data_IF_310263649070
#
_entry.id   IF_310263649070
#
_cell.length_a   1.000
_cell.length_b   1.000
_cell.length_c   1.000
_cell.angle_alpha   90.00
_cell.angle_beta   90.00
_cell.angle_gamma   90.00
#
_symmetry.space_group_name_H-M   'P 1'
#
loop_
_entity.id
_entity.type
_entity.pdbx_description
1 polymer ?
#
# COMPACT_ATOMS: atom_id res chain seq x y z
N UNK A 1 12.23 23.88 5.35
CA UNK A 1 10.68 23.31 5.84
C UNK A 1 9.53 22.76 5.11
N UNK A 2 9.53 22.52 3.48
CA UNK A 2 9.06 22.06 2.64
C UNK A 2 9.31 21.06 2.44
N UNK A 3 10.68 20.57 2.30
CA UNK A 3 11.71 19.23 2.06
C UNK A 3 11.21 18.35 3.08
N UNK A 4 10.78 18.17 4.48
CA UNK A 4 9.95 17.98 5.02
C UNK A 4 9.11 16.95 5.31
N UNK A 5 7.89 17.74 4.27
CA UNK A 5 6.68 17.39 4.49
C UNK A 5 6.46 16.31 3.21
N UNK A 6 7.37 16.30 2.13
CA UNK A 6 7.14 15.76 1.25
C UNK A 6 7.81 13.99 1.50
N UNK A 7 9.51 14.31 2.37
CA UNK A 7 9.61 12.82 2.76
C UNK A 7 8.93 12.53 3.44
N UNK A 8 8.20 13.06 4.58
CA UNK A 8 7.31 12.20 5.42
C UNK A 8 5.95 11.52 5.01
N UNK A 9 5.37 12.44 3.90
CA UNK A 9 4.34 11.94 3.04
C UNK A 9 4.61 10.73 2.40
N UNK A 10 6.28 10.88 1.49
CA UNK A 10 6.91 9.43 0.95
C UNK A 10 6.98 8.44 2.15
N UNK A 11 7.11 8.79 3.15
CA UNK A 11 7.35 7.03 3.92
C UNK A 11 5.84 7.01 4.31
N UNK A 12 4.51 7.39 4.60
CA UNK A 12 3.34 7.19 4.03
C UNK A 12 2.97 6.80 3.10
N UNK A 13 3.12 7.20 1.91
CA UNK A 13 3.23 6.37 0.67
C UNK A 13 3.89 4.93 0.72
N UNK A 14 5.00 4.76 0.96
CA UNK A 14 5.85 3.31 0.64
C UNK A 14 4.94 2.68 2.04
N UNK A 15 4.61 2.59 3.06
CA UNK A 15 3.69 1.96 4.45
C UNK A 15 2.29 1.79 3.40
N UNK A 16 1.91 2.59 2.82
CA UNK A 16 -0.03 2.41 1.91
C UNK A 16 0.57 1.27 1.26
N UNK A 17 1.74 1.26 0.50
CA UNK A 17 1.97 0.38 -0.87
C UNK A 17 2.28 -0.87 -0.13
N UNK A 18 2.39 -1.70 1.40
CA UNK A 18 2.43 -2.83 1.60
C UNK A 18 1.18 -3.12 1.74
N UNK A 19 0.11 -2.39 2.22
CA UNK A 19 -1.10 -2.60 2.69
C UNK A 19 -2.31 -2.39 1.46
N UNK A 20 -1.51 -1.87 0.46
CA UNK A 20 -2.68 -1.85 -0.59
C UNK A 20 -3.45 -2.96 -1.45
N UNK A 21 -3.07 -3.74 -1.48
CA UNK A 21 -3.55 -5.11 -2.22
C UNK A 21 -4.77 -5.61 -1.02
N UNK A 22 -4.28 -5.56 0.04
CA UNK A 22 -5.67 -5.95 1.25
C UNK A 22 -6.74 -4.55 1.20
N UNK A 23 -6.53 -3.18 1.44
CA UNK A 23 -7.50 -2.08 0.50
C UNK A 23 -8.34 -2.36 -0.57
N UNK A 24 -7.32 -2.80 -1.51
CA UNK A 24 -8.35 -3.06 -3.26
C UNK A 24 -9.22 -4.28 -2.41
N UNK A 25 -8.40 -5.81 -1.86
CA UNK A 25 -9.64 -6.27 -1.84
C UNK A 25 -11.18 -5.86 -0.64
N UNK A 26 -10.69 -5.36 0.11
CA UNK A 26 -11.89 -4.24 1.38
C UNK A 26 -12.64 -3.72 -0.12
N UNK A 27 -12.08 -2.93 -0.57
CA UNK A 27 -13.17 -1.89 -1.59
C UNK A 27 -13.39 -2.62 -3.02
N UNK A 28 -13.07 -3.89 -2.94
CA UNK A 28 -13.79 -4.65 -4.00
C UNK A 28 -14.79 -5.23 -3.61
N UNK A 29 -15.05 -5.42 -2.48
CA UNK A 29 -15.98 -6.46 -2.20
C UNK A 29 -17.15 -5.15 -1.25
N UNK A 30 -16.91 -4.12 -1.01
CA UNK A 30 -17.76 -3.20 -0.61
C UNK A 30 -18.27 -1.66 -1.45
N UNK A 31 -17.49 -1.50 -2.59
CA UNK A 31 -17.82 -0.69 -3.02
C UNK A 31 -18.11 -0.89 -5.01
N UNK A 32 -19.02 -0.15 -5.50
CA UNK A 32 -19.38 -0.48 -7.14
C UNK A 32 -17.87 -0.19 -7.77
N UNK A 33 -17.66 -0.78 -8.76
CA UNK A 33 -16.34 -1.64 -9.11
C UNK A 33 -15.37 0.01 -9.71
N UNK A 34 -16.53 1.07 -10.24
CA UNK A 34 -15.74 1.72 -10.89
C UNK A 34 -15.22 2.78 -9.84
N UNK A 35 -15.69 2.66 -8.61
CA UNK A 35 -14.73 3.59 -7.29
C UNK A 35 -13.69 2.55 -7.13
N UNK A 36 -13.37 1.59 -6.93
CA UNK A 36 -12.60 0.59 -6.23
C UNK A 36 -11.04 1.56 -6.08
N UNK A 37 -10.69 1.53 -7.47
CA UNK A 37 -9.52 1.97 -7.81
C UNK A 37 -8.95 2.76 -7.59
N UNK A 38 -9.97 4.41 -7.83
CA UNK A 38 -10.03 5.49 -7.63
C UNK A 38 -9.96 5.67 -6.02
N UNK A 39 -10.73 5.27 -4.84
CA UNK A 39 -10.74 5.35 -3.89
C UNK A 39 -9.25 4.45 -3.34
N UNK A 40 -8.81 3.99 -3.58
CA UNK A 40 -7.32 2.73 -3.30
C UNK A 40 -6.19 4.54 -4.06
N UNK A 41 -6.49 4.88 -4.79
CA UNK A 41 -5.50 5.65 -5.24
C UNK A 41 -5.36 7.15 -4.65
N UNK A 42 -6.62 7.71 -4.34
CA UNK A 42 -7.13 8.83 -3.17
C UNK A 42 -6.62 8.58 -1.72
N UNK A 43 -6.83 7.72 -1.68
CA UNK A 43 -6.44 7.34 0.08
C UNK A 43 -5.10 8.17 0.58
N UNK A 44 -3.70 7.70 -0.08
CA UNK A 44 -2.64 8.34 -0.11
C UNK A 44 -2.46 9.93 -0.12
N UNK A 45 -3.04 10.65 -0.57
CA UNK A 45 -3.29 12.16 -0.77
C UNK A 45 -3.81 12.32 0.48
N UNK A 46 -4.96 11.60 1.26
CA UNK A 46 -5.51 11.80 2.35
C UNK A 46 -4.38 11.98 3.99
N UNK A 47 -3.47 11.33 3.61
CA UNK A 47 -2.06 11.48 4.59
C UNK A 47 -1.32 12.79 3.94
N UNK A 48 -1.49 12.90 2.69
CA UNK A 48 -0.59 14.54 2.19
C UNK A 48 -0.49 15.23 3.15
N UNK A 49 -2.33 15.58 2.87
CA UNK A 49 -3.30 16.94 3.23
C UNK A 49 -3.05 16.73 4.92
N UNK A 50 -3.06 16.25 5.52
CA UNK A 50 -2.98 15.85 6.53
C UNK A 50 -1.48 16.40 7.34
N UNK A 51 -0.83 15.74 6.87
CA UNK A 51 0.74 16.30 6.87
C UNK A 51 1.12 18.01 6.57
N UNK A 52 0.57 18.21 5.25
CA UNK A 52 0.61 19.59 5.07
C UNK A 52 -0.22 20.42 6.09
N UNK A 53 -1.53 20.20 6.56
CA UNK A 53 -2.54 21.17 7.35
C UNK A 53 -1.71 21.27 8.64
N UNK A 54 -1.16 19.88 9.20
CA UNK A 54 -0.27 19.80 10.67
C UNK A 54 0.82 20.79 10.54
N UNK A 55 1.45 20.74 8.96
CA UNK A 55 2.56 21.54 8.74
C UNK A 55 2.67 22.82 9.05
N UNK A 56 1.37 23.33 8.19
CA UNK A 56 1.07 24.76 8.47
C UNK A 56 0.27 25.51 10.32
N UNK A 57 -0.12 24.15 10.54
CA UNK A 57 -1.28 24.79 12.08
C UNK A 57 0.05 24.32 13.04
N UNK A 58 1.59 24.43 13.40
CA UNK A 58 2.31 24.35 14.07
C UNK A 58 2.43 24.64 15.57
N UNK A 59 1.16 25.55 15.68
CA UNK A 59 1.10 26.23 16.75
C UNK A 59 -0.74 26.10 17.39
N UNK A 60 -1.89 25.19 16.77
CA UNK A 60 -2.92 24.61 17.56
C UNK A 60 -2.93 23.50 18.15
N UNK A 61 -4.18 24.12 19.12
CA UNK A 61 -4.59 22.79 19.67
C UNK A 61 -5.15 21.45 19.07
N UNK A 62 -4.86 20.72 19.51
CA UNK A 62 -5.40 19.21 18.79
C UNK A 62 -6.89 19.08 18.62
N UNK A 63 -7.77 20.05 19.08
CA UNK A 63 -9.39 20.26 18.84
C UNK A 63 -9.63 20.67 18.06
N UNK A 64 -8.68 21.96 17.30
CA UNK A 64 -8.83 22.55 15.76
C UNK A 64 -8.53 21.47 14.70
N UNK A 65 -7.16 20.66 15.04
CA UNK A 65 -6.64 19.50 14.19
C UNK A 65 -7.90 18.73 14.07
N UNK A 66 -8.66 18.30 14.96
CA UNK A 66 -9.88 17.60 15.03
C UNK A 66 -10.71 17.67 14.57
N UNK A 67 -11.80 19.40 14.50
CA UNK A 67 -12.43 19.88 13.47
C UNK A 67 -11.91 19.95 12.35
N UNK A 68 -10.95 20.03 11.78
CA UNK A 68 -10.65 19.80 10.09
C UNK A 68 -10.85 18.65 9.39
N UNK A 69 -10.29 17.92 10.78
CA UNK A 69 -10.67 16.46 10.22
C UNK A 69 -11.60 15.80 9.98
N UNK A 70 -12.46 16.40 10.99
CA UNK A 70 -14.10 15.78 10.68
C UNK A 70 -14.61 16.57 9.30
N UNK A 71 -14.18 17.69 9.22
CA UNK A 71 -15.30 18.59 7.97
C UNK A 71 -14.79 17.49 7.14
N UNK A 72 -13.14 17.31 6.68
CA UNK A 72 -12.39 17.17 5.46
C UNK A 72 -12.97 15.83 5.28
N UNK A 73 -12.99 14.81 6.40
CA UNK A 73 -13.58 13.43 6.41
C UNK A 73 -15.24 13.40 5.67
N UNK A 74 -16.05 14.30 6.53
CA UNK A 74 -17.26 14.60 5.97
C UNK A 74 -17.41 14.97 4.37
N UNK A 75 -17.01 16.02 4.04
CA UNK A 75 -16.56 16.69 2.58
C UNK A 75 -16.39 15.90 1.61
N UNK A 76 -15.19 14.97 1.88
CA UNK A 76 -14.90 13.53 0.86
C UNK A 76 -15.94 12.71 1.04
N UNK A 77 -16.33 12.48 1.92
CA UNK A 77 -17.22 11.17 1.74
C UNK A 77 -18.45 12.12 0.85
N UNK A 78 -19.08 12.63 1.53
CA UNK A 78 -20.30 13.65 0.72
C UNK A 78 -20.05 13.64 -0.71
N UNK A 79 -18.55 13.75 -1.25
CA UNK A 79 -17.97 13.75 -2.49
C UNK A 79 -18.15 12.66 -3.40
N UNK A 80 -17.44 11.72 -2.74
CA UNK A 80 -17.75 10.15 -2.59
C UNK A 80 -18.91 9.72 -3.27
N UNK A 81 -19.57 9.82 -2.40
CA UNK A 81 -20.95 9.34 -2.65
C UNK A 81 -21.49 9.84 -3.52
N UNK A 82 -21.86 11.12 -3.64
CA UNK A 82 -22.27 11.84 -5.15
C UNK A 82 -21.13 11.75 -6.19
N UNK A 83 -20.10 11.48 -6.29
CA UNK A 83 -19.54 10.90 -7.71
C UNK A 83 -19.60 9.65 -8.06
N UNK A 84 -20.34 8.57 -7.17
CA UNK A 84 -19.55 7.04 -7.32
C UNK A 84 -21.14 6.19 -7.31
N UNK A 85 -21.84 6.92 -6.34
CA UNK A 85 -23.25 6.58 -6.27
C UNK A 85 -23.78 5.14 -5.26
N UNK A 86 -22.16 5.66 -4.34
CA UNK A 86 -22.32 4.65 -3.08
C UNK A 86 -23.91 4.46 -2.66
N UNK A 87 -24.36 3.34 -2.74
CA UNK A 87 -25.66 3.41 -1.81
C UNK A 87 -25.24 2.66 -0.64
N UNK A 88 -24.81 1.52 -0.70
CA UNK A 88 -24.46 0.53 0.42
C UNK A 88 -23.69 1.50 1.54
N UNK A 89 -24.58 1.14 3.13
CA UNK A 89 -24.31 1.36 4.24
C UNK A 89 -22.57 0.96 4.42
N UNK A 90 -21.98 -0.64 3.88
CA UNK A 90 -20.96 -0.78 4.10
C UNK A 90 -20.12 0.04 3.29
N UNK A 91 -20.50 0.60 2.32
CA UNK A 91 -19.05 1.35 0.96
C UNK A 91 -19.12 2.90 1.60
N UNK A 92 -19.78 3.58 2.30
CA UNK A 92 -19.97 4.95 3.24
C UNK A 92 -19.30 4.54 4.66
N UNK A 93 -19.56 3.80 5.29
CA UNK A 93 -18.68 3.20 6.16
C UNK A 93 -17.26 3.32 5.57
N UNK A 94 -16.84 2.61 4.92
CA UNK A 94 -15.64 2.35 4.66
C UNK A 94 -14.71 3.31 4.01
N UNK A 95 -15.32 4.51 3.18
CA UNK A 95 -15.01 5.66 2.64
C UNK A 95 -14.77 6.44 4.34
N UNK A 96 -15.72 6.88 4.97
CA UNK A 96 -15.22 7.44 5.97
C UNK A 96 -14.08 7.11 7.00
N UNK A 97 -14.19 5.31 6.78
CA UNK A 97 -13.40 4.85 8.09
C UNK A 97 -11.49 5.26 7.56
N UNK A 98 -11.76 4.61 6.05
CA UNK A 98 -10.58 5.03 4.94
C UNK A 98 -9.98 6.65 5.14
N UNK A 99 -10.79 7.39 4.74
CA UNK A 99 -10.50 8.74 5.13
C UNK A 99 -10.10 9.62 6.03
N UNK A 100 -10.86 8.88 7.11
CA UNK A 100 -10.63 8.93 8.62
C UNK A 100 -9.10 8.81 9.33
N UNK A 101 -9.28 7.93 9.03
CA UNK A 101 -8.07 6.31 9.33
C UNK A 101 -6.32 7.17 8.76
N UNK A 102 -6.06 6.97 7.55
CA UNK A 102 -5.65 7.66 6.82
C UNK A 102 -5.29 9.28 7.38
N UNK A 103 -5.95 10.25 6.96
CA UNK A 103 -5.89 11.42 7.61
C UNK A 103 -5.48 11.98 9.26
N UNK A 104 -5.98 10.77 10.35
CA UNK A 104 -5.24 10.83 11.36
C UNK A 104 -4.02 10.37 11.48
N UNK A 105 -3.39 9.22 10.90
CA UNK A 105 -2.54 8.77 10.54
C UNK A 105 -0.93 9.70 9.87
N UNK A 106 -1.88 10.12 8.70
CA UNK A 106 -0.87 11.65 8.38
C UNK A 106 -0.41 13.01 9.20
N UNK A 107 -1.33 13.19 10.09
CA UNK A 107 -1.23 13.81 11.53
C UNK A 107 -0.39 13.03 12.53
N UNK A 108 -0.66 12.15 12.80
CA UNK A 108 0.55 11.27 13.59
C UNK A 108 2.06 11.41 12.95
N UNK A 109 2.25 10.99 11.57
CA UNK A 109 3.55 11.17 10.89
C UNK A 109 4.02 12.64 11.16
N UNK A 110 3.25 13.44 11.10
CA UNK A 110 3.97 15.08 11.20
C UNK A 110 4.06 15.27 12.45
N UNK A 111 3.30 14.88 13.58
CA UNK A 111 3.52 15.37 14.83
C UNK A 111 5.01 14.66 15.55
N UNK A 112 5.38 13.07 15.35
CA UNK A 112 5.47 12.36 16.22
C UNK A 112 7.49 12.31 15.34
N UNK A 113 7.30 12.05 13.91
CA UNK A 113 8.70 12.35 13.87
C UNK A 113 9.34 10.89 12.88
N UNK A 114 8.56 10.05 13.86
CA UNK A 114 9.15 8.78 13.73
C UNK A 114 8.15 7.66 13.28
N UNK A 115 8.08 7.63 11.55
CA UNK A 115 8.13 6.56 10.78
C UNK A 115 8.26 5.30 11.47
N UNK A 116 6.98 4.43 11.48
CA UNK A 116 7.73 2.96 12.06
C UNK A 116 8.94 2.78 11.67
N UNK A 117 10.23 2.19 12.63
CA UNK A 117 11.16 1.98 11.79
C UNK A 117 11.44 0.46 11.84
N UNK A 118 10.12 -0.33 12.13
CA UNK A 118 10.42 -1.79 11.98
C UNK A 118 9.33 -2.21 10.58
N UNK A 119 9.74 -1.63 9.33
CA UNK A 119 9.39 -1.90 8.48
C UNK A 119 9.76 -3.41 7.81
N UNK A 120 8.81 -4.73 8.06
CA UNK A 120 9.40 -5.87 7.54
C UNK A 120 8.96 -5.68 5.73
N UNK A 121 9.57 -5.52 4.74
CA UNK A 121 9.36 -5.27 3.46
C UNK A 121 8.98 -6.43 2.83
N UNK A 122 9.42 -7.94 3.52
CA UNK A 122 9.43 -9.00 2.80
C UNK A 122 7.84 -9.40 3.11
N UNK A 123 7.58 -8.90 4.45
CA UNK A 123 6.31 -9.10 4.98
C UNK A 123 5.05 -8.27 3.87
N UNK A 124 5.53 -7.24 2.95
CA UNK A 124 4.89 -6.46 2.24
C UNK A 124 4.84 -7.00 0.87
N UNK A 125 6.16 -8.10 0.67
CA UNK A 125 5.94 -8.98 -0.45
C UNK A 125 4.96 -10.16 -0.54
N UNK A 126 4.56 -10.55 0.50
CA UNK A 126 4.04 -11.69 1.14
C UNK A 126 2.78 -11.07 1.06
N UNK A 127 2.17 -10.27 1.46
CA UNK A 127 0.70 -9.56 1.68
C UNK A 127 -0.01 -9.61 0.18
N UNK A 128 1.10 -8.60 -0.77
CA UNK A 128 0.68 -8.64 -2.01
C UNK A 128 0.54 -10.19 -3.10
N UNK A 129 1.71 -11.06 -2.83
CA UNK A 129 1.92 -12.54 -2.67
C UNK A 129 0.25 -12.89 -2.47
N UNK A 130 -0.40 -13.44 -1.64
CA UNK A 130 -1.19 -13.93 -0.71
C UNK A 130 -2.74 -13.08 -1.29
N UNK A 131 -2.40 -11.48 -1.35
CA UNK A 131 -3.30 -10.91 -2.11
C UNK A 131 -3.73 -11.46 -3.85
N UNK A 132 -3.21 -11.37 -4.28
CA UNK A 132 -3.20 -11.80 -5.87
C UNK A 132 -3.39 -13.23 -6.21
N UNK A 133 -3.23 -13.88 -5.14
CA UNK A 133 -3.50 -15.31 -5.33
C UNK A 133 -5.46 -15.47 -5.26
N UNK A 134 -5.36 -14.76 -3.54
CA UNK A 134 -6.89 -14.58 -3.25
C UNK A 134 -7.62 -13.62 -4.68
N UNK A 135 -7.04 -13.05 -4.80
CA UNK A 135 -7.97 -12.46 -5.96
C UNK A 135 -8.20 -13.04 -7.35
N UNK A 136 -6.96 -14.07 -7.85
CA UNK A 136 -7.13 -14.87 -8.64
C UNK A 136 -8.51 -15.75 -8.49
N UNK A 137 -8.64 -16.40 -6.99
CA UNK A 137 -9.91 -17.09 -6.81
C UNK A 137 -11.27 -16.52 -6.70
N UNK A 138 -11.43 -15.02 -6.73
CA UNK A 138 -12.48 -14.63 -6.58
C UNK A 138 -13.11 -13.73 -7.38
N UNK A 139 -14.18 -14.46 -8.13
CA UNK A 139 -14.61 -13.79 -9.73
C UNK A 139 -14.82 -11.86 -9.27
N UNK A 140 -15.34 -11.84 -8.36
CA UNK A 140 -15.48 -10.49 -8.22
C UNK A 140 -14.66 -9.46 -7.77
N UNK A 141 -13.14 -10.06 -7.26
CA UNK A 141 -12.24 -9.17 -7.40
C UNK A 141 -11.08 -9.28 -8.52
N UNK A 142 -11.49 -10.12 -9.55
CA UNK A 142 -10.90 -10.19 -10.63
C UNK A 142 -10.74 -8.91 -11.81
N UNK A 143 -11.83 -8.02 -11.55
CA UNK A 143 -11.40 -6.76 -12.12
C UNK A 143 -10.11 -5.98 -11.82
N UNK A 144 -9.85 -6.22 -10.72
CA UNK A 144 -8.49 -5.26 -9.97
C UNK A 144 -7.45 -6.10 -9.74
N UNK A 145 -6.85 -7.19 -10.70
CA UNK A 145 -5.77 -8.41 -10.36
C UNK A 145 -4.98 -7.32 -11.02
N UNK A 146 -4.99 -6.69 -11.99
CA UNK A 146 -3.88 -5.88 -13.06
C UNK A 146 -3.42 -4.85 -12.09
N UNK A 147 -4.39 -3.96 -11.29
CA UNK A 147 -4.27 -3.06 -10.57
C UNK A 147 -3.47 -3.22 -9.13
N UNK A 148 -3.99 -4.29 -8.62
CA UNK A 148 -2.83 -5.31 -8.03
C UNK A 148 -1.25 -5.74 -8.01
N UNK A 149 -1.44 -6.13 -9.18
CA UNK A 149 0.30 -6.39 -9.66
C UNK A 149 0.67 -5.17 -10.11
N UNK A 150 -0.03 -4.56 -10.38
CA UNK A 150 0.96 -2.74 -10.88
C UNK A 150 1.32 -2.10 -9.79
N UNK A 151 0.56 -2.57 -8.34
CA UNK A 151 0.93 -1.94 -7.43
C UNK A 151 2.40 -2.84 -6.55
N UNK A 152 2.14 -3.90 -6.89
CA UNK A 152 3.30 -4.52 -6.59
C UNK A 152 4.59 -4.74 -7.27
N UNK A 153 4.64 -4.11 -7.88
CA UNK A 153 5.48 -4.04 -8.67
C UNK A 153 6.25 -2.78 -8.83
N UNK A 154 5.09 -1.44 -8.68
CA UNK A 154 5.26 -0.43 -7.76
C UNK A 154 6.40 -0.69 -6.61
N UNK A 155 5.78 -1.45 -6.12
CA UNK A 155 6.40 -1.11 -4.57
C UNK A 155 7.71 -2.00 -4.52
N UNK A 156 7.90 -3.07 -5.28
CA UNK A 156 9.17 -4.08 -5.65
C UNK A 156 10.46 -2.50 -5.46
N UNK A 157 9.70 -2.00 -7.24
CA UNK A 157 10.72 -0.98 -7.55
C UNK A 157 10.98 0.04 -6.74
N UNK A 158 10.40 0.57 -6.05
CA UNK A 158 10.56 1.93 -5.34
C UNK A 158 10.48 0.98 -3.87
N UNK A 159 9.65 0.23 -2.90
CA UNK A 159 10.07 -0.15 -1.27
C UNK A 159 11.82 -0.75 -1.46
N UNK A 160 11.78 -1.72 -2.10
CA UNK A 160 13.34 -2.65 -1.70
C UNK A 160 14.21 -1.78 -1.48
N UNK A 161 14.57 -1.16 -2.95
CA UNK A 161 15.77 -0.50 -2.82
C UNK A 161 15.70 0.72 -1.53
N UNK A 162 14.70 1.36 -1.45
CA UNK A 162 14.57 2.03 -0.27
C UNK A 162 14.73 1.41 0.84
N UNK A 163 14.08 0.36 1.39
CA UNK A 163 14.69 -0.74 2.58
C UNK A 163 15.44 -1.08 2.69
N UNK A 164 16.36 -1.40 1.65
CA UNK A 164 17.53 -1.67 1.87
C UNK A 164 19.17 -0.86 2.10
N UNK A 165 19.00 0.76 1.60
CA UNK A 165 19.53 1.99 1.95
C UNK A 165 19.42 1.71 3.36
N UNK A 166 17.96 2.06 3.88
CA UNK A 166 17.67 2.32 5.08
C UNK A 166 18.55 1.36 6.23
N UNK A 167 18.16 -0.10 6.25
CA UNK A 167 18.94 -1.29 6.67
C UNK A 167 20.42 -1.18 7.00
N UNK A 168 20.47 -0.81 5.72
CA UNK A 168 22.25 -0.42 5.46
C UNK A 168 22.80 0.25 6.39
N UNK A 169 22.48 1.48 6.36
CA UNK A 169 22.99 2.40 6.87
C UNK A 169 23.05 2.53 8.69
N UNK A 170 21.60 1.59 9.00
CA UNK A 170 21.61 1.57 10.61
C UNK A 170 22.58 0.60 10.38
N UNK A 171 22.79 -0.51 10.52
CA UNK A 171 23.88 -1.47 10.44
C UNK A 171 25.25 -1.20 9.88
N UNK A 172 25.67 -0.54 9.48
CA UNK A 172 26.63 0.36 9.59
C UNK A 172 26.99 1.36 10.41
N UNK A 173 25.58 1.92 10.63
CA UNK A 173 25.93 2.84 12.04
C UNK A 173 26.08 1.93 13.19
N UNK A 174 25.64 0.81 13.46
CA UNK A 174 25.37 0.15 14.61
C UNK A 174 26.81 -0.71 14.68
N UNK A 175 27.61 -1.41 13.90
CA UNK A 175 28.43 -2.47 13.55
C UNK A 175 29.55 -1.64 13.18
N UNK A 176 30.23 -0.57 12.77
CA UNK A 176 31.01 -0.36 12.17
C UNK A 176 31.07 1.20 11.50
N UNK A 177 31.89 1.84 11.41
CA UNK A 177 32.21 3.23 11.06
C UNK A 177 32.31 3.62 9.79
N UNK A 178 32.79 2.41 8.92
CA UNK A 178 32.50 1.87 7.52
C UNK A 178 30.85 2.17 6.56
N UNK A 179 30.72 3.24 5.73
CA UNK A 179 29.61 3.78 4.96
C UNK A 179 29.54 2.90 4.07
N UNK A 180 29.96 1.40 3.82
CA UNK A 180 30.14 0.69 2.35
C UNK A 180 29.52 -0.71 2.95
N UNK A 181 28.50 -0.53 1.62
CA UNK A 181 27.45 -2.05 1.91
C UNK A 181 28.05 -3.09 1.48
N UNK A 182 28.10 -4.26 1.84
CA UNK A 182 28.52 -5.29 2.50
C UNK A 182 27.84 -6.45 0.65
N UNK A 183 28.59 -6.63 -0.32
CA UNK A 183 28.32 -7.00 -1.45
C UNK A 183 27.21 -8.75 -1.26
N UNK A 184 27.33 -8.84 -0.01
CA UNK A 184 26.60 -10.55 -0.27
C UNK A 184 25.30 -10.20 0.03
N UNK A 185 25.26 -8.99 1.23
CA UNK A 185 24.18 -8.55 1.76
C UNK A 185 22.84 -8.31 0.44
N UNK A 186 23.74 -7.07 -0.56
CA UNK A 186 23.21 -7.11 -2.03
C UNK A 186 22.52 -8.53 -3.08
N UNK A 187 23.37 -9.23 -2.76
CA UNK A 187 23.22 -10.85 -3.95
C UNK A 187 22.26 -11.13 -2.86
N UNK A 188 21.93 -11.77 -1.59
CA UNK A 188 21.20 -12.19 -1.09
C UNK A 188 19.33 -11.50 -0.97
N UNK A 189 19.75 -9.97 -1.39
CA UNK A 189 18.45 -9.27 -1.07
C UNK A 189 18.01 -9.25 -2.77
N UNK A 190 18.65 -9.69 -3.97
CA UNK A 190 18.64 -10.01 -4.96
C UNK A 190 17.64 -11.35 -5.07
N UNK A 191 18.35 -12.25 -4.35
CA UNK A 191 17.81 -13.62 -4.85
C UNK A 191 16.54 -13.45 -4.27
N UNK A 192 16.31 -13.42 -3.30
CA UNK A 192 15.10 -12.81 -2.30
C UNK A 192 13.46 -12.17 -3.51
N UNK A 193 14.29 -11.09 -4.04
CA UNK A 193 13.70 -10.50 -4.89
C UNK A 193 13.10 -11.20 -6.29
N UNK A 194 14.05 -11.57 -6.89
CA UNK A 194 13.90 -12.90 -8.13
C UNK A 194 12.81 -13.65 -7.74
N UNK A 195 12.55 -14.37 -6.16
CA UNK A 195 12.19 -15.18 -5.89
C UNK A 195 10.16 -14.41 -5.82
N UNK A 196 10.27 -13.96 -5.27
CA UNK A 196 9.24 -12.99 -4.95
C UNK A 196 8.39 -12.77 -6.12
N UNK A 197 9.35 -12.09 -7.38
CA UNK A 197 8.55 -11.40 -8.42
C UNK A 197 7.91 -13.03 -9.36
N UNK A 198 8.66 -13.86 -9.12
CA UNK A 198 8.55 -15.20 -10.09
C UNK A 198 7.11 -15.39 -9.42
N UNK A 199 7.15 -15.71 -7.95
CA UNK A 199 6.02 -16.04 -7.28
C UNK A 199 4.62 -15.19 -7.86
N UNK A 200 5.18 -14.11 -7.78
CA UNK A 200 4.09 -13.06 -8.14
C UNK A 200 3.38 -13.48 -9.67
N UNK A 201 4.63 -13.61 -10.20
CA UNK A 201 4.05 -13.58 -11.87
C UNK A 201 3.29 -14.90 -12.31
N UNK A 202 3.94 -16.32 -11.06
CA UNK A 202 3.31 -17.40 -11.31
C UNK A 202 2.00 -17.55 -10.82
N UNK A 203 1.91 -17.14 -9.69
CA UNK A 203 0.28 -17.06 -9.21
C UNK A 203 -0.55 -15.72 -10.08
N UNK A 204 -0.27 -15.15 -10.42
CA UNK A 204 -1.13 -14.37 -11.67
C UNK A 204 -1.35 -14.77 -13.04
N UNK A 205 -0.64 -15.94 -12.72
CA UNK A 205 -1.19 -17.13 -14.48
C UNK A 205 -1.90 -18.57 -13.83
N UNK A 206 -2.16 -18.39 -12.27
CA UNK A 206 -2.17 -19.32 -11.93
C UNK A 206 -3.31 -20.86 -12.51
N UNK A 207 -4.40 -20.39 -13.00
CA UNK A 207 -5.48 -20.84 -13.92
C UNK A 207 -4.87 -21.45 -15.35
N UNK A 208 -4.53 -20.33 -15.91
CA UNK A 208 -3.64 -20.73 -17.29
C UNK A 208 -2.77 -21.93 -17.01
N UNK A 209 -2.10 -22.05 -15.81
CA UNK A 209 -0.84 -22.76 -15.87
C UNK A 209 -1.40 -24.35 -15.10
N UNK A 210 -2.51 -24.03 -14.26
CA UNK A 210 -3.17 -25.05 -14.08
C UNK A 210 -4.58 -25.88 -15.48
N UNK A 211 -4.85 -25.09 -16.49
CA UNK A 211 -5.47 -25.57 -17.39
C UNK A 211 -4.62 -26.38 -18.03
N UNK A 212 -3.62 -25.97 -18.24
CA UNK A 212 -2.08 -26.34 -19.09
C UNK A 212 -1.57 -27.78 -18.47
N UNK A 213 -1.60 -27.94 -16.84
CA UNK A 213 -1.27 -29.08 -16.44
C UNK A 213 -2.47 -30.08 -17.03
N UNK A 214 -3.62 -29.60 -16.38
CA UNK A 214 -4.78 -30.52 -16.70
C UNK A 214 -5.09 -30.91 -18.18
N UNK A 215 -4.57 -29.81 -19.08
CA UNK A 215 -4.62 -30.28 -20.51
C UNK A 215 -3.78 -31.62 -20.92
N UNK A 216 -2.53 -31.62 -20.13
CA UNK A 216 -0.79 -32.21 -20.81
C UNK A 216 -1.62 -33.55 -19.98
N UNK A 217 -2.30 -33.30 -18.71
CA UNK A 217 -2.59 -35.28 -18.02
C UNK A 217 -3.71 -35.74 -19.06
N UNK A 218 -4.80 -35.31 -19.31
CA UNK A 218 -5.79 -35.34 -19.96
C UNK A 218 -5.15 -36.03 -21.32
N UNK A 219 -4.13 -35.70 -21.87
CA UNK A 219 -3.66 -36.15 -23.19
C UNK A 219 -2.67 -37.22 -22.67
N UNK A 220 -1.82 -37.84 -21.92
CA UNK A 220 -1.20 -38.31 -21.47
C UNK A 220 -2.59 -39.74 -21.08
N UNK A 221 -3.42 -39.71 -20.68
CA UNK A 221 -4.69 -40.74 -20.29
C UNK A 221 -5.08 -41.28 -21.46
N UNK A 222 -5.10 -40.76 -22.29
CA UNK A 222 -5.95 -41.15 -24.02
C UNK A 222 -4.74 -41.89 -24.40
#
# INVERSE_FOLDING_TARGET
MKKQVFLRWFWCLLEYLMVCPIILIIAGFSLPQDSVVPFTLVLPLHTLVAVAVTSVLKRFRNILVAGIGIAYTAGFVWLWIALFQVESIGGVVLVASGTAFLFAYGIRVAIDGSVREYFYYTLGLFVHMVAVFLMNQAPALMPFQKSAVAFAILYVITGIPLANRRFLIRETQQKSSLHIIPGTVLRGNKIILSIFLAGIILLSFWDTLLNGIVYVVDKIVE
#
